data_IF_651556309568
#
_entry.id   IF_651556309568
#
_cell.length_a   1.000
_cell.length_b   1.000
_cell.length_c   1.000
_cell.angle_alpha   90.00
_cell.angle_beta   90.00
_cell.angle_gamma   90.00
#
_symmetry.space_group_name_H-M   'P 1'
#
loop_
_entity.id
_entity.type
_entity.pdbx_description
1 polymer ?
#
# COMPACT_ATOMS: atom_id res chain seq x y z
N UNK A 1 3.62 -17.07 -13.82
CA UNK A 1 3.32 -16.20 -15.07
C UNK A 1 3.62 -14.73 -15.11
N UNK A 2 4.76 -14.45 -15.86
CA UNK A 2 5.00 -12.95 -16.15
C UNK A 2 3.97 -12.51 -17.54
N UNK A 3 3.69 -11.37 -17.09
CA UNK A 3 3.12 -10.53 -18.34
C UNK A 3 3.68 -9.28 -18.42
N UNK A 4 3.70 -9.86 -20.02
CA UNK A 4 5.01 -8.96 -20.30
C UNK A 4 3.96 -7.93 -21.63
N UNK A 5 4.13 -6.78 -21.40
CA UNK A 5 3.16 -6.01 -22.68
C UNK A 5 4.06 -4.70 -23.02
N UNK A 6 3.67 -3.45 -23.80
CA UNK A 6 3.90 -2.42 -23.99
C UNK A 6 2.86 -1.54 -22.90
N UNK A 7 3.74 -0.28 -22.03
CA UNK A 7 3.23 0.38 -21.26
C UNK A 7 1.43 0.63 -21.17
N UNK A 8 1.07 0.91 -22.32
CA UNK A 8 -0.32 1.50 -22.53
C UNK A 8 -1.28 -0.15 -22.07
N UNK A 9 -0.97 -1.21 -22.54
CA UNK A 9 -1.13 -2.80 -22.57
C UNK A 9 -1.27 -3.21 -21.44
N UNK A 10 -0.49 -2.83 -20.83
CA UNK A 10 -0.08 -3.08 -19.06
C UNK A 10 -1.52 -2.47 -18.28
N UNK A 11 -1.53 -1.12 -18.40
CA UNK A 11 -2.39 -0.49 -17.83
C UNK A 11 -4.41 -0.71 -18.40
N UNK A 12 -4.14 -1.04 -19.62
CA UNK A 12 -5.48 -0.96 -20.54
C UNK A 12 -5.79 -2.47 -19.80
N UNK A 13 -5.29 -3.59 -19.94
CA UNK A 13 -6.17 -4.60 -19.96
C UNK A 13 -6.27 -5.49 -18.66
N UNK A 14 -7.10 -6.15 -18.13
CA UNK A 14 -7.15 -6.70 -16.75
C UNK A 14 -6.99 -8.10 -17.13
N UNK A 15 -5.47 -7.94 -17.52
CA UNK A 15 -4.66 -9.66 -17.38
C UNK A 15 -5.05 -10.76 -16.48
N UNK A 16 -5.74 -10.43 -15.18
CA UNK A 16 -6.16 -11.25 -14.46
C UNK A 16 -7.40 -12.08 -14.29
N UNK A 17 -7.88 -11.25 -15.89
CA UNK A 17 -9.52 -12.30 -15.53
C UNK A 17 -8.88 -13.06 -17.03
N UNK A 18 -7.74 -13.13 -17.60
CA UNK A 18 -7.64 -14.05 -18.42
C UNK A 18 -7.58 -15.80 -17.99
N UNK A 19 -8.47 -16.25 -18.90
CA UNK A 19 -8.71 -18.02 -19.02
C UNK A 19 -8.31 -18.63 -19.63
N UNK A 20 -7.79 -20.08 -19.42
CA UNK A 20 -7.70 -20.54 -20.04
C UNK A 20 -8.57 -21.65 -20.73
N UNK A 21 -8.81 -21.42 -22.20
CA UNK A 21 -9.89 -21.93 -22.89
C UNK A 21 -10.10 -22.70 -22.71
N UNK A 22 -9.48 -23.86 -22.24
CA UNK A 22 -10.05 -25.78 -21.92
C UNK A 22 -10.60 -25.84 -20.74
N UNK A 23 -10.25 -25.07 -19.34
CA UNK A 23 -10.57 -25.32 -18.32
C UNK A 23 -11.18 -24.00 -17.71
N UNK A 24 -11.66 -23.30 -18.80
CA UNK A 24 -12.37 -22.02 -18.58
C UNK A 24 -11.79 -21.66 -17.03
N UNK A 25 -10.40 -21.44 -16.51
CA UNK A 25 -10.56 -20.86 -15.64
C UNK A 25 -9.53 -19.70 -15.18
N UNK A 26 -9.52 -18.62 -14.85
CA UNK A 26 -8.63 -17.28 -14.49
C UNK A 26 -7.06 -18.13 -14.41
N UNK A 27 -6.13 -18.01 -15.28
CA UNK A 27 -4.82 -17.92 -15.00
C UNK A 27 -4.05 -17.71 -13.96
N UNK A 28 -4.50 -16.17 -13.65
CA UNK A 28 -4.34 -15.96 -11.87
C UNK A 28 -4.67 -16.61 -10.82
N UNK A 29 -5.55 -17.56 -11.01
CA UNK A 29 -6.11 -18.32 -9.69
C UNK A 29 -5.21 -19.73 -9.79
N UNK A 30 -5.03 -20.08 -10.78
CA UNK A 30 -3.94 -21.06 -11.40
C UNK A 30 -2.48 -21.11 -10.73
N UNK A 31 -1.80 -19.97 -11.46
CA UNK A 31 -0.16 -19.82 -11.51
C UNK A 31 -0.50 -19.76 -10.13
N UNK A 32 0.66 -20.49 -9.57
CA UNK A 32 1.92 -20.51 -8.69
C UNK A 32 1.87 -18.90 -8.46
N UNK A 33 2.19 -17.87 -9.05
CA UNK A 33 2.45 -16.75 -9.51
C UNK A 33 1.94 -16.11 -10.52
N UNK A 34 1.48 -14.62 -10.53
CA UNK A 34 0.91 -13.94 -11.33
C UNK A 34 1.42 -12.74 -11.14
N UNK A 35 1.92 -12.28 -12.22
CA UNK A 35 2.84 -10.87 -12.03
C UNK A 35 2.79 -10.25 -13.45
N UNK A 36 2.54 -8.69 -13.37
CA UNK A 36 3.02 -7.55 -14.16
C UNK A 36 4.62 -7.68 -14.70
N UNK A 37 5.71 -8.45 -15.36
CA UNK A 37 6.60 -7.88 -15.33
C UNK A 37 7.01 -6.45 -16.21
N UNK A 38 8.14 -5.78 -15.95
CA UNK A 38 8.35 -4.78 -16.10
C UNK A 38 10.07 -4.99 -16.70
N UNK A 39 10.50 -5.80 -17.76
CA UNK A 39 11.88 -5.97 -17.68
C UNK A 39 13.08 -4.84 -18.23
N UNK A 40 12.39 -3.78 -18.41
CA UNK A 40 13.06 -2.57 -19.05
C UNK A 40 12.53 -1.46 -17.83
N UNK A 41 13.23 -1.42 -16.99
CA UNK A 41 12.62 -0.35 -15.63
C UNK A 41 14.33 0.88 -16.31
N UNK A 42 13.62 2.23 -16.27
CA UNK A 42 14.68 3.22 -16.63
C UNK A 42 15.77 2.86 -15.36
N UNK A 43 16.00 2.70 -14.24
CA UNK A 43 16.96 2.13 -13.17
C UNK A 43 17.50 0.71 -12.99
N UNK A 44 18.17 0.39 -12.65
CA UNK A 44 18.77 -1.13 -11.95
C UNK A 44 17.86 -1.12 -11.02
N UNK A 45 16.49 -1.84 -10.57
CA UNK A 45 15.90 -2.66 -9.70
C UNK A 45 16.77 -3.19 -8.34
N UNK A 46 16.25 -2.52 -7.25
CA UNK A 46 17.00 -2.23 -5.75
C UNK A 46 15.96 -3.77 -5.25
N UNK A 47 17.22 -5.09 -5.76
CA UNK A 47 16.69 -6.09 -5.06
C UNK A 47 17.28 -6.00 -3.82
N UNK A 48 16.66 -6.41 -2.84
CA UNK A 48 17.36 -6.81 -1.17
C UNK A 48 18.54 -7.42 -1.80
N UNK A 49 19.36 -7.73 -0.88
CA UNK A 49 20.78 -8.41 -1.18
C UNK A 49 20.01 -9.48 0.01
N UNK A 50 20.22 -10.74 -1.24
CA UNK A 50 19.95 -12.07 -0.80
C UNK A 50 21.18 -12.35 0.45
N UNK A 51 20.18 -12.88 1.72
CA UNK A 51 20.13 -13.36 2.81
C UNK A 51 22.15 -13.93 2.27
N UNK A 52 22.96 -13.47 3.18
CA UNK A 52 24.28 -14.21 2.97
C UNK A 52 24.40 -15.45 4.17
N UNK A 53 24.26 -16.50 3.55
CA UNK A 53 24.37 -17.89 4.48
C UNK A 53 25.93 -17.71 4.87
N UNK A 54 26.42 -16.89 5.76
CA UNK A 54 27.13 -16.57 6.55
C UNK A 54 27.30 -16.78 8.00
N UNK A 55 27.54 -18.72 7.72
CA UNK A 55 27.30 -18.52 9.60
C UNK A 55 26.35 -19.16 10.26
N UNK A 56 25.35 -18.21 10.14
CA UNK A 56 23.95 -19.22 10.50
C UNK A 56 22.88 -20.21 9.57
N UNK A 57 22.12 -20.51 10.38
CA UNK A 57 21.59 -21.74 9.92
C UNK A 57 20.71 -21.96 8.54
N UNK A 58 21.05 -22.50 7.47
CA UNK A 58 19.83 -22.01 6.35
C UNK A 58 18.58 -22.02 6.71
N UNK A 59 18.17 -21.09 6.61
CA UNK A 59 16.44 -20.63 6.85
C UNK A 59 16.33 -19.83 8.10
N UNK A 60 17.24 -20.01 9.28
CA UNK A 60 16.83 -18.47 10.18
C UNK A 60 16.87 -17.36 9.54
N UNK A 61 15.79 -16.42 9.86
CA UNK A 61 15.16 -15.54 9.85
C UNK A 61 16.16 -14.30 10.71
N UNK A 62 16.42 -13.31 9.76
CA UNK A 62 17.18 -12.37 10.59
C UNK A 62 16.27 -11.01 10.76
N UNK A 63 15.32 -11.18 11.78
CA UNK A 63 14.28 -10.36 12.50
C UNK A 63 13.44 -10.20 11.43
N UNK A 64 12.29 -9.00 12.16
CA UNK A 64 10.66 -9.05 11.74
C UNK A 64 10.94 -8.27 10.28
N UNK A 65 9.56 -8.43 9.74
CA UNK A 65 9.16 -7.86 8.29
C UNK A 65 9.73 -6.11 9.22
N UNK A 66 10.00 -5.26 8.30
CA UNK A 66 9.72 -3.84 8.81
C UNK A 66 8.39 -2.85 7.89
N UNK A 67 7.90 -3.07 8.22
CA UNK A 67 6.95 -2.07 7.24
C UNK A 67 6.38 -0.68 8.07
N UNK A 68 6.73 0.38 6.82
CA UNK A 68 7.03 1.55 7.18
C UNK A 68 5.19 1.89 6.77
N UNK A 69 4.23 2.19 7.60
CA UNK A 69 2.72 2.54 7.32
C UNK A 69 2.56 4.09 7.26
N UNK A 70 2.14 4.11 5.96
CA UNK A 70 1.84 6.01 5.93
C UNK A 70 0.26 5.72 5.53
N UNK A 71 -0.31 6.65 6.64
CA UNK A 71 -2.23 6.52 6.70
C UNK A 71 -2.50 8.14 6.54
N UNK A 72 -2.45 8.43 4.86
CA UNK A 72 -2.67 10.08 4.72
C UNK A 72 -4.53 9.99 4.53
N UNK A 73 -5.24 11.38 5.76
CA UNK A 73 -6.57 11.57 5.61
C UNK A 73 -6.65 12.79 5.00
N UNK A 74 -6.33 13.94 4.33
CA UNK A 74 -6.48 14.75 3.97
C UNK A 74 -7.83 15.93 4.32
N UNK A 75 -8.54 14.63 3.95
CA UNK A 75 -10.43 14.92 3.90
C UNK A 75 -11.22 14.94 5.37
N UNK A 76 -10.48 14.67 6.03
CA UNK A 76 -10.41 14.09 7.84
C UNK A 76 -11.52 13.12 7.26
N UNK A 77 -12.89 13.31 8.08
CA UNK A 77 -14.01 12.80 8.00
C UNK A 77 -14.25 12.22 6.94
N UNK A 78 -14.48 12.64 6.12
CA UNK A 78 -15.13 12.45 4.69
C UNK A 78 -14.41 11.46 3.93
N UNK A 79 -13.41 11.01 4.24
CA UNK A 79 -12.46 10.01 3.84
C UNK A 79 -12.78 8.74 4.14
N UNK A 80 -11.77 7.72 3.90
CA UNK A 80 -12.40 6.35 4.37
C UNK A 80 -11.72 6.28 5.68
N UNK A 81 -12.68 5.51 6.67
CA UNK A 81 -12.56 5.26 8.22
C UNK A 81 -10.99 4.76 8.39
N UNK A 82 -10.70 5.93 9.42
CA UNK A 82 -8.89 5.62 9.67
C UNK A 82 -8.81 4.46 10.52
N UNK A 83 -10.03 3.60 10.85
CA UNK A 83 -9.58 2.04 11.56
C UNK A 83 -9.30 1.23 10.72
N UNK A 84 -9.14 1.93 8.91
CA UNK A 84 -8.28 1.34 7.93
C UNK A 84 -7.06 0.37 8.06
N UNK A 85 -7.69 -1.42 7.73
CA UNK A 85 -6.73 -1.99 7.72
C UNK A 85 -5.73 -2.78 8.46
N UNK A 86 -4.52 -1.24 8.52
CA UNK A 86 -3.76 -1.13 9.28
C UNK A 86 -4.09 -1.48 10.71
N UNK A 87 -4.98 -1.14 11.00
CA UNK A 87 -5.50 -1.50 12.71
C UNK A 87 -6.18 -2.75 12.58
N UNK A 88 -6.68 -3.49 11.89
CA UNK A 88 -7.37 -5.09 11.61
C UNK A 88 -5.48 -5.88 11.56
N UNK A 89 -5.00 -5.36 11.12
CA UNK A 89 -3.53 -6.17 11.13
C UNK A 89 -2.79 -6.31 12.10
N UNK A 90 -2.81 -5.00 13.34
CA UNK A 90 -2.35 -5.28 14.40
C UNK A 90 -3.14 -6.31 15.83
N UNK A 91 -4.65 -5.88 15.35
CA UNK A 91 -5.10 -6.09 16.41
C UNK A 91 -5.32 -7.78 16.44
N UNK A 92 -5.47 -8.53 15.14
CA UNK A 92 -5.40 -9.79 14.88
C UNK A 92 -4.35 -10.47 14.98
N UNK A 93 -2.88 -10.72 15.57
CA UNK A 93 -1.83 -10.74 15.49
C UNK A 93 -1.47 -11.64 17.22
N UNK A 94 -1.66 -12.98 16.76
CA UNK A 94 -0.85 -13.80 17.94
C UNK A 94 0.65 -12.98 18.45
N UNK A 95 1.02 -13.33 19.67
CA UNK A 95 2.07 -13.04 19.92
C UNK A 95 2.70 -13.49 19.29
N UNK A 96 3.19 -14.84 18.74
CA UNK A 96 4.26 -15.05 17.55
C UNK A 96 4.23 -14.96 16.62
N UNK A 97 2.79 -14.29 15.81
CA UNK A 97 2.72 -13.71 14.67
C UNK A 97 3.35 -11.74 14.57
N UNK A 98 3.23 -10.96 15.90
CA UNK A 98 3.91 -9.90 16.12
C UNK A 98 4.99 -10.06 16.61
N UNK A 99 6.23 -11.09 17.02
CA UNK A 99 7.35 -11.33 16.57
C UNK A 99 7.95 -11.07 15.07
N UNK A 100 7.14 -11.92 14.15
CA UNK A 100 7.44 -11.56 13.02
C UNK A 100 7.05 -10.47 12.04
N UNK A 101 6.36 -9.12 12.72
CA UNK A 101 6.60 -7.66 12.37
C UNK A 101 7.13 -6.62 12.98
N UNK A 102 7.49 -6.12 12.77
CA UNK A 102 7.99 -4.60 13.39
C UNK A 102 6.92 -3.47 11.94
N UNK A 103 6.07 -2.73 12.36
CA UNK A 103 5.34 -1.88 12.14
C UNK A 103 5.03 -0.72 12.52
N UNK A 104 5.96 0.24 11.66
CA UNK A 104 6.01 1.72 12.49
C UNK A 104 4.91 2.57 11.45
N UNK A 105 4.33 3.37 12.10
CA UNK A 105 3.32 4.56 11.91
C UNK A 105 3.99 5.31 11.06
N UNK A 106 3.80 6.23 10.59
CA UNK A 106 4.45 7.39 10.00
C UNK A 106 3.33 8.44 10.43
N UNK A 107 4.47 9.40 11.17
CA UNK A 107 3.81 10.14 12.49
C UNK A 107 4.74 11.67 12.36
N UNK A 108 4.01 13.02 11.66
CA UNK A 108 3.36 13.13 10.86
C UNK A 108 3.00 12.48 9.64
N UNK A 109 2.09 11.76 8.91
CA UNK A 109 1.97 11.37 7.41
C UNK A 109 2.43 12.02 6.27
N UNK A 110 3.42 13.14 6.37
CA UNK A 110 3.75 13.91 5.61
C UNK A 110 5.30 13.44 4.22
N UNK A 111 5.08 13.75 3.54
CA UNK A 111 6.39 13.52 2.38
C UNK A 111 7.54 13.88 3.10
N UNK A 112 8.03 14.81 3.72
CA UNK A 112 9.01 15.34 4.21
C UNK A 112 9.03 14.21 5.04
N UNK A 113 8.23 13.56 6.19
CA UNK A 113 8.76 13.00 7.58
C UNK A 113 8.92 11.78 6.87
N UNK A 114 8.49 11.43 5.56
CA UNK A 114 8.73 10.07 5.10
C UNK A 114 9.95 10.16 4.93
N UNK A 115 10.59 11.08 3.77
CA UNK A 115 12.18 11.07 3.74
C UNK A 115 12.81 11.31 4.90
N UNK A 116 12.59 11.81 5.50
CA UNK A 116 13.76 11.93 7.28
C UNK A 116 13.43 10.33 7.37
N UNK A 117 12.34 9.33 7.75
CA UNK A 117 12.56 8.30 8.40
C UNK A 117 13.61 7.43 7.58
N UNK A 118 12.85 7.67 6.52
CA UNK A 118 13.27 6.32 5.87
C UNK A 118 14.93 6.64 5.33
N UNK A 119 15.49 7.72 5.12
CA UNK A 119 16.76 8.03 5.03
C UNK A 119 17.64 7.74 6.76
N UNK A 120 17.00 8.27 7.97
CA UNK A 120 17.76 8.05 9.24
C UNK A 120 17.47 5.67 9.89
N UNK A 121 16.41 5.20 8.81
CA UNK A 121 16.61 3.94 9.32
C UNK A 121 17.30 3.08 8.07
N UNK A 122 18.01 3.60 7.17
CA UNK A 122 18.92 3.32 6.21
C UNK A 122 19.72 3.76 6.93
N UNK A 123 20.39 4.64 7.45
CA UNK A 123 21.67 5.24 7.89
C UNK A 123 21.97 4.33 9.03
N UNK A 124 21.00 4.26 9.70
CA UNK A 124 21.06 3.11 11.21
C UNK A 124 21.44 1.33 10.31
N UNK A 125 21.67 1.19 9.12
CA UNK A 125 22.00 0.31 8.45
C UNK A 125 20.26 -1.01 8.85
N UNK A 126 19.59 -0.35 8.73
CA UNK A 126 18.19 -1.02 9.36
C UNK A 126 16.83 -0.01 8.48
N UNK A 127 17.45 -0.70 6.71
CA UNK A 127 16.00 0.07 6.53
C UNK A 127 14.72 -0.90 6.59
N UNK A 128 13.76 0.18 5.69
CA UNK A 128 12.50 -0.41 6.05
C UNK A 128 12.06 -1.47 4.51
N UNK A 129 11.68 -2.50 4.79
CA UNK A 129 11.36 -3.88 3.71
C UNK A 129 9.92 -3.48 3.05
N UNK A 130 8.97 -2.48 3.23
CA UNK A 130 7.72 -1.98 3.10
C UNK A 130 7.93 -0.85 3.00
N UNK A 131 7.38 -0.29 2.37
CA UNK A 131 6.34 1.18 2.78
C UNK A 131 5.01 0.22 2.15
N UNK A 132 4.22 0.60 3.25
CA UNK A 132 2.54 0.54 3.16
C UNK A 132 1.84 1.78 2.91
N UNK A 133 1.26 2.33 1.88
CA UNK A 133 0.46 3.83 1.63
C UNK A 133 -1.07 3.07 1.71
N UNK A 134 -1.61 3.65 2.40
CA UNK A 134 -2.76 3.81 3.13
C UNK A 134 -3.36 4.97 2.68
N UNK A 135 -4.39 5.28 1.71
CA UNK A 135 -4.83 6.62 1.43
C UNK A 135 -5.54 6.56 -0.22
N UNK A 136 -5.39 8.17 -0.63
CA UNK A 136 -6.29 8.30 -1.55
C UNK A 136 -5.32 8.60 -3.18
N UNK A 137 -5.00 7.75 -4.16
CA UNK A 137 -4.90 7.72 -5.46
C UNK A 137 -5.82 8.97 -6.19
N UNK A 138 -4.79 10.35 -6.91
CA UNK A 138 -5.76 10.46 -7.94
C UNK A 138 -4.96 10.08 -9.53
N UNK A 139 -5.70 10.60 -10.33
CA UNK A 139 -5.52 10.51 -12.01
C UNK A 139 -5.46 12.26 -12.09
N UNK A 140 -4.71 12.68 -12.79
CA UNK A 140 -4.74 13.98 -13.31
C UNK A 140 -4.22 14.38 -14.99
N UNK A 141 -5.10 14.20 -15.68
CA UNK A 141 -5.00 14.58 -16.99
C UNK A 141 -4.57 16.34 -17.01
N UNK A 142 -3.49 16.63 -17.22
CA UNK A 142 -2.74 18.14 -17.60
C UNK A 142 -2.49 17.80 -19.20
N UNK A 143 -3.76 18.60 -19.90
CA UNK A 143 -4.14 19.18 -21.44
C UNK A 143 -2.89 20.68 -21.56
N UNK A 144 -3.58 21.26 -20.36
CA UNK A 144 -2.84 22.61 -20.71
C UNK A 144 -2.87 22.85 -19.32
N UNK A 145 -1.65 23.88 -18.60
CA UNK A 145 -1.24 24.49 -17.34
C UNK A 145 -2.77 25.60 -16.90
N UNK A 146 -3.33 25.81 -18.28
CA UNK A 146 -4.75 26.34 -17.87
C UNK A 146 -6.12 25.38 -17.53
N UNK A 147 -6.16 24.65 -17.79
CA UNK A 147 -7.66 23.65 -17.96
C UNK A 147 -7.50 22.68 -16.55
N UNK A 148 -6.61 22.40 -15.83
CA UNK A 148 -6.46 21.58 -14.24
C UNK A 148 -7.80 22.18 -13.27
N UNK A 149 -8.41 21.29 -12.92
CA UNK A 149 -9.54 21.92 -11.90
C UNK A 149 -8.48 22.86 -11.10
N UNK A 150 -9.48 23.59 -10.50
CA UNK A 150 -9.21 25.14 -9.90
C UNK A 150 -8.22 24.55 -8.20
N UNK A 151 -8.59 23.62 -8.15
CA UNK A 151 -8.02 22.98 -6.58
C UNK A 151 -7.10 22.73 -7.10
N UNK A 152 -6.75 21.88 -8.49
CA UNK A 152 -5.51 21.19 -8.56
C UNK A 152 -4.61 22.06 -8.95
N UNK A 153 -5.04 23.64 -9.51
CA UNK A 153 -4.58 24.75 -9.85
C UNK A 153 -3.82 25.59 -9.13
N UNK A 154 -4.16 25.65 -7.63
CA UNK A 154 -3.88 26.04 -6.31
C UNK A 154 -2.77 25.05 -5.60
N UNK A 155 -2.78 23.91 -5.93
CA UNK A 155 -1.58 22.65 -5.40
C UNK A 155 -0.62 22.46 -6.36
N UNK A 156 -0.75 23.35 -7.65
CA UNK A 156 0.40 23.18 -8.55
C UNK A 156 1.20 23.31 -8.59
N UNK A 157 1.69 24.53 -7.89
CA UNK A 157 3.27 24.77 -7.61
C UNK A 157 3.90 24.26 -5.96
N UNK A 158 3.10 23.39 -5.41
CA UNK A 158 3.43 22.80 -4.34
C UNK A 158 3.50 21.19 -5.19
N UNK A 159 3.49 20.59 -5.95
CA UNK A 159 4.25 19.74 -6.82
C UNK A 159 5.81 19.57 -6.88
N UNK A 160 6.83 18.77 -6.31
CA UNK A 160 7.86 18.62 -6.12
C UNK A 160 8.62 18.30 -7.45
N UNK A 161 7.48 18.26 -8.65
CA UNK A 161 8.05 17.60 -10.26
C UNK A 161 7.85 18.83 -10.92
N UNK A 162 7.04 19.20 -10.28
CA UNK A 162 5.90 20.36 -11.03
C UNK A 162 5.42 20.30 -11.76
N UNK A 163 3.92 20.99 -12.55
CA UNK A 163 3.18 20.04 -13.88
C UNK A 163 3.71 19.43 -15.16
N UNK A 164 3.64 17.91 -15.01
CA UNK A 164 4.13 17.07 -15.76
C UNK A 164 2.90 17.15 -17.18
N UNK A 165 3.25 17.41 -18.64
CA UNK A 165 2.11 17.55 -19.46
C UNK A 165 2.09 15.91 -19.64
N UNK A 166 0.41 15.39 -20.08
CA UNK A 166 0.29 13.99 -19.86
C UNK A 166 -0.93 13.41 -18.65
N UNK A 167 -1.11 12.03 -18.37
CA UNK A 167 -1.91 12.15 -17.73
C UNK A 167 -1.13 11.14 -16.47
N UNK A 168 -1.12 11.33 -15.23
CA UNK A 168 -0.09 10.78 -14.44
C UNK A 168 -1.21 10.48 -13.27
N UNK A 169 -0.65 9.41 -12.21
CA UNK A 169 -0.83 9.54 -10.75
C UNK A 169 -0.25 9.98 -9.81
N UNK A 170 -0.69 10.57 -8.80
CA UNK A 170 -0.32 10.84 -8.17
C UNK A 170 -1.11 10.24 -6.79
N UNK A 171 -0.24 10.20 -5.63
CA UNK A 171 -0.51 10.07 -4.10
C UNK A 171 -0.51 11.02 -3.51
N UNK A 172 -1.74 11.72 -2.29
CA UNK A 172 -2.23 12.39 -1.87
C UNK A 172 -1.60 12.81 -0.29
N UNK A 173 -0.25 13.29 -0.03
CA UNK A 173 0.03 13.25 1.16
C UNK A 173 -0.43 14.44 2.38
N UNK A 174 -0.33 14.34 3.53
CA UNK A 174 -1.03 15.02 4.23
C UNK A 174 0.09 15.79 4.28
N UNK A 175 -0.10 17.48 3.98
CA UNK A 175 0.87 18.99 4.60
C UNK A 175 -0.03 19.74 5.17
N UNK A 176 0.21 20.02 6.51
CA UNK A 176 -0.18 21.04 7.44
C UNK A 176 0.31 22.58 7.30
N UNK A 177 1.15 22.43 6.29
CA UNK A 177 1.52 23.48 6.11
C UNK A 177 0.83 24.60 4.51
N UNK A 178 0.01 23.44 4.27
CA UNK A 178 -0.50 23.72 3.03
C UNK A 178 -2.19 23.93 3.31
N UNK A 179 -3.05 24.88 2.84
CA UNK A 179 -4.22 25.40 3.25
C UNK A 179 -5.48 23.92 3.08
N UNK A 180 -5.17 23.41 1.86
CA UNK A 180 -5.69 22.42 1.96
C UNK A 180 -5.49 21.08 2.53
N UNK A 181 -4.13 21.13 3.31
CA UNK A 181 -3.80 20.21 3.86
C UNK A 181 -3.26 19.30 2.95
N UNK A 182 -3.34 19.20 2.05
CA UNK A 182 -2.83 18.30 0.54
C UNK A 182 -1.41 18.44 -0.07
N UNK A 183 -0.59 17.61 -0.13
CA UNK A 183 0.31 17.21 -1.05
C UNK A 183 0.58 16.73 -2.05
N UNK A 184 0.62 16.85 -3.50
CA UNK A 184 0.67 15.26 -4.15
C UNK A 184 1.96 15.60 -4.81
N UNK A 185 2.00 14.08 -4.56
CA UNK A 185 3.53 12.89 -4.85
C UNK A 185 3.68 12.20 -6.38
N UNK A 186 4.08 12.25 -6.84
CA UNK A 186 4.02 11.78 -8.16
C UNK A 186 5.04 10.81 -8.14
N UNK A 187 5.15 9.61 -8.89
CA UNK A 187 5.81 8.08 -8.84
C UNK A 187 7.29 8.39 -8.99
N UNK A 188 7.94 9.49 -10.00
CA UNK A 188 9.54 9.13 -9.88
C UNK A 188 9.77 10.14 -8.78
N UNK A 189 9.06 10.64 -8.01
CA UNK A 189 9.80 11.57 -6.88
C UNK A 189 9.62 10.91 -5.52
N UNK A 190 8.54 9.97 -5.68
CA UNK A 190 8.40 8.78 -4.67
C UNK A 190 9.25 7.26 -4.88
N UNK A 191 9.33 7.02 -5.45
CA UNK A 191 10.19 5.91 -6.55
C UNK A 191 11.59 6.41 -6.15
N UNK A 192 12.29 7.43 -6.18
CA UNK A 192 13.70 7.62 -5.98
C UNK A 192 13.68 7.79 -4.51
N UNK A 193 12.85 8.61 -3.76
CA UNK A 193 13.14 8.44 -2.42
C UNK A 193 13.12 6.65 -1.88
N UNK A 194 12.21 6.00 -2.18
CA UNK A 194 12.26 4.50 -2.03
C UNK A 194 13.80 3.48 -2.25
N UNK A 195 14.23 3.98 -3.64
CA UNK A 195 15.89 3.66 -3.70
C UNK A 195 16.96 3.74 -3.37
N UNK A 196 16.55 5.67 -2.78
CA UNK A 196 17.41 6.28 -2.36
C UNK A 196 17.52 5.30 -1.00
N UNK A 197 16.51 5.06 -0.16
CA UNK A 197 16.91 4.36 1.10
C UNK A 197 16.70 2.89 1.42
N UNK A 198 16.66 2.46 0.15
CA UNK A 198 17.02 0.93 0.27
C UNK A 198 15.73 0.16 0.41
N UNK A 199 14.43 0.54 0.15
CA UNK A 199 12.91 0.37 0.08
C UNK A 199 12.67 -0.59 -1.11
N UNK A 200 12.76 -1.78 -1.44
CA UNK A 200 12.73 -2.68 -2.10
C UNK A 200 11.05 -2.56 -2.38
N UNK A 201 9.98 -2.86 -1.98
CA UNK A 201 8.61 -3.09 -1.82
C UNK A 201 7.61 -1.78 -1.65
N UNK A 202 6.85 -1.45 -2.42
CA UNK A 202 5.31 -0.73 -1.93
C UNK A 202 4.62 -1.45 -2.35
N UNK A 203 3.76 -1.28 -1.22
CA UNK A 203 2.08 -1.16 -1.39
C UNK A 203 1.52 -0.37 -1.14
N UNK A 204 0.31 -0.03 -1.98
CA UNK A 204 -0.38 0.66 -2.73
C UNK A 204 -1.92 0.21 -1.97
N UNK A 205 -2.40 0.86 -1.21
CA UNK A 205 -3.65 0.51 -0.63
C UNK A 205 -4.63 1.97 -1.02
N UNK A 206 -4.31 2.51 -2.42
CA UNK A 206 -5.01 3.81 -2.74
C UNK A 206 -5.33 3.27 -4.14
N UNK A 207 -6.80 3.91 -3.65
CA UNK A 207 -7.86 3.93 -4.79
C UNK A 207 -7.30 4.52 -6.18
N UNK A 208 -7.39 3.38 -7.29
CA UNK A 208 -6.84 3.69 -8.84
C UNK A 208 -5.25 3.68 -8.58
N UNK A 209 -4.86 3.54 -7.84
CA UNK A 209 -3.15 3.54 -8.09
C UNK A 209 -2.46 2.71 -8.79
N UNK A 210 -3.35 1.18 -9.86
CA UNK A 210 -2.55 0.84 -11.09
C UNK A 210 -3.59 1.04 -12.07
N UNK A 211 -4.59 2.28 -12.04
CA UNK A 211 -5.43 2.96 -12.91
C UNK A 211 -4.31 3.50 -13.91
N UNK A 212 -4.49 3.66 -15.24
CA UNK A 212 -4.26 4.50 -16.05
C UNK A 212 -5.22 4.80 -17.41
N UNK A 213 -5.69 5.70 -17.68
CA UNK A 213 -6.76 6.20 -18.85
C UNK A 213 -6.11 6.16 -20.31
N UNK A 214 -6.48 5.08 -21.03
CA UNK A 214 -6.01 5.62 -22.41
C UNK A 214 -6.55 6.98 -23.30
N UNK A 215 -5.87 7.29 -23.17
CA UNK A 215 -6.33 9.14 -24.39
C UNK A 215 -6.71 8.69 -25.33
N UNK A 216 -8.16 8.81 -25.87
CA UNK A 216 -8.89 8.96 -26.99
C UNK A 216 -7.99 9.74 -28.53
N UNK A 217 -7.30 10.40 -28.46
CA UNK A 217 -6.05 10.39 -29.12
C UNK A 217 -5.38 10.62 -29.47
N UNK A 218 -3.87 9.76 -30.11
CA UNK A 218 -2.95 9.35 -30.03
C UNK A 218 -1.66 10.08 -29.65
N UNK A 219 -0.60 10.28 -29.02
CA UNK A 219 -0.03 11.73 -28.55
C UNK A 219 0.15 12.24 -29.14
N UNK A 220 0.66 13.72 -29.86
CA UNK A 220 0.83 14.44 -30.29
C UNK A 220 2.52 14.09 -30.77
N UNK A 221 2.79 13.19 -31.83
CA UNK A 221 4.03 12.84 -31.85
C UNK A 221 5.09 14.01 -32.48
N UNK A 222 6.12 14.24 -31.55
CA UNK A 222 6.77 14.91 -31.93
C UNK A 222 7.74 14.45 -33.32
N UNK A 223 8.00 14.64 -34.09
CA UNK A 223 8.93 14.81 -35.76
C UNK A 223 9.83 13.58 -35.49
N UNK A 224 10.55 13.51 -34.07
CA UNK A 224 11.60 12.64 -33.59
C UNK A 224 11.35 11.70 -32.94
N UNK A 225 10.88 10.46 -33.74
CA UNK A 225 11.03 8.98 -33.22
C UNK A 225 9.63 8.29 -31.98
N UNK A 226 9.75 7.30 -31.91
CA UNK A 226 8.96 6.85 -31.10
C UNK A 226 9.43 6.72 -30.16
N UNK A 227 8.49 7.61 -29.28
CA UNK A 227 9.00 7.70 -27.70
C UNK A 227 9.32 6.57 -26.83
N UNK A 228 10.57 6.40 -26.36
CA UNK A 228 11.24 5.24 -25.74
C UNK A 228 10.24 4.96 -24.64
N UNK A 229 10.62 3.73 -23.95
CA UNK A 229 9.37 3.08 -23.09
C UNK A 229 9.30 3.74 -22.09
N UNK A 230 10.05 4.27 -21.86
CA UNK A 230 10.32 5.29 -20.46
C UNK A 230 9.67 6.96 -20.56
N UNK A 231 9.76 7.03 -21.39
CA UNK A 231 8.92 8.62 -21.82
C UNK A 231 7.26 7.81 -22.09
N UNK A 232 6.86 6.73 -22.30
CA UNK A 232 5.52 6.53 -22.77
C UNK A 232 5.21 6.16 -20.82
N UNK A 233 6.10 5.19 -20.12
CA UNK A 233 5.54 5.73 -18.51
C UNK A 233 5.15 6.55 -18.27
N UNK A 234 6.10 7.80 -18.05
CA UNK A 234 5.78 8.69 -17.83
C UNK A 234 4.07 9.17 -18.60
N UNK A 235 4.08 8.87 -19.50
CA UNK A 235 3.39 9.88 -20.68
C UNK A 235 1.49 9.08 -19.91
N UNK A 236 1.59 7.74 -20.29
CA UNK A 236 0.56 6.90 -19.99
C UNK A 236 0.91 6.05 -18.78
N UNK A 237 1.86 5.49 -18.11
CA UNK A 237 2.26 4.66 -17.20
C UNK A 237 0.80 4.72 -15.86
N UNK A 238 0.60 3.77 -15.04
CA UNK A 238 -0.17 4.05 -13.85
C UNK A 238 1.26 4.61 -12.71
N UNK A 239 0.69 4.87 -11.53
CA UNK A 239 1.51 5.22 -10.76
C UNK A 239 2.67 3.92 -10.08
N UNK A 240 2.19 2.98 -10.34
CA UNK A 240 3.03 1.54 -10.02
C UNK A 240 4.11 1.97 -10.91
N UNK A 241 3.70 1.86 -12.40
CA UNK A 241 4.78 1.64 -13.31
C UNK A 241 6.01 3.13 -13.16
N UNK A 242 5.33 3.66 -12.93
CA UNK A 242 6.43 4.89 -13.19
C UNK A 242 7.25 4.69 -11.64
N UNK A 243 6.94 4.16 -10.38
CA UNK A 243 7.45 4.22 -9.35
C UNK A 243 8.57 2.92 -9.95
N UNK A 244 8.11 1.58 -10.76
CA UNK A 244 8.91 0.45 -10.89
C UNK A 244 10.30 1.46 -11.82
N UNK A 245 9.85 1.97 -12.59
CA UNK A 245 10.97 2.98 -13.94
C UNK A 245 11.75 3.53 -12.92
N UNK A 246 11.37 4.22 -11.89
CA UNK A 246 12.43 4.93 -10.75
C UNK A 246 13.64 3.69 -10.33
N UNK A 247 12.97 2.02 -10.74
CA UNK A 247 14.24 1.32 -9.78
C UNK A 247 13.69 0.66 -8.54
N UNK A 248 12.39 0.87 -8.23
CA UNK A 248 11.69 0.26 -7.17
C UNK A 248 11.42 -1.29 -7.36
N UNK A 249 12.02 -2.57 -6.73
CA UNK A 249 12.01 -3.48 -7.45
C UNK A 249 10.13 -4.03 -7.57
N UNK A 250 9.54 -3.85 -6.66
CA UNK A 250 8.31 -4.66 -6.78
C UNK A 250 7.36 -3.62 -6.11
N UNK A 251 5.94 -3.30 -6.75
CA UNK A 251 4.49 -2.41 -6.51
C UNK A 251 3.85 -3.48 -6.16
N UNK A 252 2.50 -3.72 -5.31
CA UNK A 252 1.36 -4.11 -5.23
C UNK A 252 0.61 -2.82 -5.34
N UNK A 253 -0.46 -2.91 -5.71
CA UNK A 253 -1.63 -1.81 -6.32
C UNK A 253 -2.88 -2.22 -6.30
N UNK A 254 -3.47 -1.39 -6.20
CA UNK A 254 -5.17 -1.39 -6.43
C UNK A 254 -5.62 -0.91 -7.76
N UNK A 255 -5.91 -1.89 -9.01
CA UNK A 255 -6.73 -1.55 -9.89
C UNK A 255 -7.87 -0.78 -10.23
N UNK A 256 -8.86 -1.08 -9.14
CA UNK A 256 -10.32 -0.65 -8.96
C UNK A 256 -10.61 -0.01 -7.18
N UNK A 257 -11.42 0.43 -7.18
CA UNK A 257 -11.79 0.74 -5.72
C UNK A 257 -11.87 -0.42 -5.09
N UNK A 258 -11.12 -1.05 -4.10
CA UNK A 258 -11.81 -2.11 -2.95
C UNK A 258 -12.20 -1.68 -1.96
N UNK A 259 -12.88 -2.69 -1.21
CA UNK A 259 -13.53 -2.30 -0.12
C UNK A 259 -12.54 -2.79 1.56
N UNK A 260 -12.69 -2.28 2.35
CA UNK A 260 -11.92 -2.34 3.69
C UNK A 260 -11.51 -3.60 3.64
N UNK A 261 -12.52 -4.29 3.89
CA UNK A 261 -12.87 -5.68 4.13
C UNK A 261 -11.74 -6.50 3.52
N UNK A 262 -11.69 -6.39 1.98
CA UNK A 262 -11.29 -7.01 1.09
C UNK A 262 -10.14 -7.09 1.31
N UNK A 263 -9.16 -4.94 0.85
CA UNK A 263 -8.38 -4.69 1.71
C UNK A 263 -7.02 -5.29 2.91
N UNK A 264 -8.36 -5.63 3.91
CA UNK A 264 -7.47 -5.40 5.13
C UNK A 264 -7.06 -7.54 5.05
N UNK A 265 -8.03 -8.10 4.39
CA UNK A 265 -7.86 -9.56 4.00
C UNK A 265 -6.65 -9.87 3.30
N UNK A 266 -6.91 -9.22 2.30
CA UNK A 266 -5.52 -9.44 1.00
C UNK A 266 -4.51 -8.76 1.94
N UNK A 267 -4.39 -7.67 2.41
CA UNK A 267 -2.80 -7.83 3.04
C UNK A 267 -2.62 -8.19 3.87
N UNK A 268 -3.41 -8.42 5.04
CA UNK A 268 -3.05 -10.00 5.85
C UNK A 268 -2.19 -11.05 5.13
N UNK A 269 -2.87 -11.78 4.31
CA UNK A 269 -2.27 -12.53 3.66
C UNK A 269 -1.10 -12.59 2.95
N UNK A 270 -1.12 -11.38 2.35
CA UNK A 270 0.20 -10.69 1.61
C UNK A 270 1.54 -10.74 2.55
N UNK A 271 0.99 -9.94 3.75
CA UNK A 271 2.51 -10.13 4.94
C UNK A 271 2.44 -11.06 5.71
N UNK A 272 1.21 -11.91 5.60
CA UNK A 272 1.75 -13.57 5.97
C UNK A 272 2.87 -14.47 5.24
N UNK A 273 2.34 -14.17 4.02
CA UNK A 273 3.37 -15.04 3.34
C UNK A 273 4.58 -14.25 2.81
N UNK A 274 4.47 -12.95 2.71
CA UNK A 274 6.02 -12.15 2.72
C UNK A 274 6.88 -12.59 3.72
N UNK A 275 6.14 -12.38 5.51
CA UNK A 275 7.36 -12.85 6.34
C UNK A 275 7.73 -14.55 6.37
N UNK A 276 6.61 -15.29 5.75
CA UNK A 276 7.54 -17.09 5.43
C UNK A 276 8.12 -17.05 4.28
N UNK A 277 8.85 -15.64 4.11
CA UNK A 277 9.73 -16.12 2.56
C UNK A 277 9.42 -16.33 1.21
N UNK A 278 8.11 -16.23 1.31
CA UNK A 278 7.36 -16.36 -0.54
C UNK A 278 7.56 -14.90 -0.90
N UNK A 279 7.67 -15.24 -2.64
CA UNK A 279 8.38 -14.41 -2.67
C UNK A 279 7.14 -13.02 -3.50
N UNK A 280 6.79 -12.16 -3.37
CA UNK A 280 5.91 -11.02 -3.66
C UNK A 280 5.11 -11.15 -4.35
N UNK A 281 5.28 -11.95 -5.67
CA UNK A 281 4.43 -12.59 -6.87
C UNK A 281 3.84 -13.36 -5.98
N UNK A 282 4.43 -14.42 -5.69
CA UNK A 282 3.35 -15.82 -5.03
C UNK A 282 2.64 -15.35 -4.05
N UNK A 283 3.00 -14.21 -3.16
CA UNK A 283 2.57 -14.00 -1.71
C UNK A 283 1.05 -12.53 -2.21
N UNK A 284 1.00 -12.12 -3.65
CA UNK A 284 -0.05 -11.78 -4.10
C UNK A 284 -0.78 -12.69 -4.92
N UNK A 285 -0.40 -13.95 -5.28
CA UNK A 285 -1.12 -14.61 -5.91
C UNK A 285 -1.83 -15.88 -4.83
N UNK A 286 -1.66 -15.96 -3.93
CA UNK A 286 -1.71 -16.61 -2.81
C UNK A 286 -3.26 -15.46 -2.06
N UNK A 287 -2.91 -13.87 -1.77
CA UNK A 287 -3.88 -13.59 -1.35
C UNK A 287 -5.14 -13.19 -2.54
N UNK A 288 -4.56 -13.63 -3.43
CA UNK A 288 -6.09 -13.73 -4.71
C UNK A 288 -6.94 -15.37 -5.02
N UNK A 289 -6.58 -16.00 -4.10
CA UNK A 289 -6.60 -17.30 -4.02
C UNK A 289 -7.86 -17.24 -3.11
N UNK A 290 -7.21 -16.52 -2.33
CA UNK A 290 -8.15 -16.54 -0.83
C UNK A 290 -8.79 -15.86 -0.85
N UNK A 291 -8.98 -14.78 -1.25
CA UNK A 291 -10.57 -13.79 -1.55
C UNK A 291 -11.02 -14.75 -2.47
N UNK A 292 -11.18 -15.45 -3.52
CA UNK A 292 -11.53 -16.42 -4.61
C UNK A 292 -12.33 -17.16 -3.64
N UNK A 293 -11.73 -17.87 -3.16
CA UNK A 293 -12.17 -19.24 -2.36
C UNK A 293 -12.95 -18.84 -1.00
N UNK A 294 -13.00 -17.71 -0.78
CA UNK A 294 -13.98 -16.96 0.46
C UNK A 294 -14.51 -15.87 -0.75
N UNK A 295 -15.79 -15.86 -1.32
CA UNK A 295 -16.35 -14.91 -1.70
C UNK A 295 -16.79 -13.95 -0.87
N UNK A 296 -17.76 -14.10 -0.01
CA UNK A 296 -18.56 -13.82 0.83
C UNK A 296 -17.76 -12.67 1.24
N UNK A 297 -18.30 -11.39 1.55
CA UNK A 297 -17.59 -10.01 2.43
C UNK A 297 -18.88 -9.44 3.17
N UNK A 298 -18.84 -9.02 4.49
CA UNK A 298 -19.54 -8.85 5.33
C UNK A 298 -19.40 -7.38 4.91
N UNK A 299 -20.23 -6.58 4.52
CA UNK A 299 -20.61 -5.47 4.22
C UNK A 299 -21.65 -4.14 5.07
N UNK A 300 -21.48 -3.88 6.07
CA UNK A 300 -22.08 -3.48 7.08
C UNK A 300 -22.98 -4.71 8.10
N UNK A 301 -23.66 -5.48 7.73
CA UNK A 301 -24.25 -6.53 8.28
C UNK A 301 -24.26 -7.66 7.05
N UNK A 302 -24.55 -7.45 5.98
CA UNK A 302 -24.67 -8.72 5.12
C UNK A 302 -23.53 -9.01 4.52
N UNK A 303 -23.60 -10.61 4.39
CA UNK A 303 -22.94 -10.98 3.59
C UNK A 303 -23.10 -11.19 2.30
N UNK A 304 -22.31 -10.03 1.34
CA UNK A 304 -22.46 -9.72 0.16
C UNK A 304 -21.42 -10.98 -0.56
N UNK A 305 -21.68 -11.69 -1.93
CA UNK A 305 -20.60 -12.50 -2.72
C UNK A 305 -20.39 -11.41 -3.30
N UNK A 306 -18.73 -10.92 -3.26
CA UNK A 306 -17.92 -10.57 -4.22
C UNK A 306 -16.86 -11.19 -5.27
N UNK A 307 -16.51 -10.59 -6.48
CA UNK A 307 -15.43 -11.54 -6.82
C UNK A 307 -14.01 -10.56 -7.03
N UNK A 308 -14.18 -10.33 -5.94
CA UNK A 308 -12.69 -8.72 -5.14
C UNK A 308 -11.37 -9.30 -5.57
N UNK A 309 -11.17 -10.56 -5.91
CA UNK A 309 -9.31 -11.16 -6.19
C UNK A 309 -9.05 -10.95 -7.44
N UNK A 310 -9.52 -10.13 -8.45
CA UNK A 310 -8.81 -9.73 -9.61
C UNK A 310 -8.09 -8.16 -9.11
N UNK A 311 -8.74 -7.57 -8.21
CA UNK A 311 -8.58 -6.07 -7.71
C UNK A 311 -7.02 -5.85 -7.62
N UNK A 312 -6.44 -6.62 -6.51
CA UNK A 312 -4.70 -6.71 -6.37
C UNK A 312 -4.03 -6.92 -7.38
N UNK A 313 -2.85 -5.94 -7.93
CA UNK A 313 -2.05 -6.55 -9.12
C UNK A 313 -0.70 -6.27 -8.31
N UNK A 314 0.35 -7.19 -9.01
CA UNK A 314 1.90 -7.12 -8.26
C UNK A 314 2.78 -6.93 -9.98
N UNK A 315 3.15 -5.61 -9.99
CA UNK A 315 3.84 -5.29 -10.46
C UNK A 315 5.43 -5.91 -10.14
N UNK A 316 6.95 -6.43 -11.05
CA UNK A 316 7.87 -7.07 -10.31
C UNK A 316 8.81 -6.73 -11.39
N UNK A 317 10.28 -6.50 -11.52
CA UNK A 317 11.37 -6.21 -12.17
C UNK A 317 11.88 -7.33 -11.86
N UNK A 318 11.80 -8.82 -10.89
CA UNK A 318 12.41 -9.68 -10.99
C UNK A 318 11.38 -10.20 -9.48
N UNK A 319 11.15 -11.90 -9.35
CA UNK A 319 10.76 -12.24 -8.15
C UNK A 319 11.67 -11.72 -6.53
N UNK A 320 11.14 -10.73 -5.92
CA UNK A 320 11.81 -10.10 -4.87
C UNK A 320 11.19 -11.05 -3.37
N UNK A 321 12.29 -11.77 -2.71
CA UNK A 321 12.11 -12.21 -1.90
C UNK A 321 12.80 -12.01 -0.63
N UNK A 322 11.88 -11.59 0.34
CA UNK A 322 12.55 -10.55 1.60
C UNK A 322 13.08 -11.32 2.88
N UNK A 323 12.90 -12.51 2.78
CA UNK A 323 12.94 -13.94 3.42
C UNK A 323 13.19 -14.88 2.87
N UNK A 324 14.40 -15.96 3.64
CA UNK A 324 14.65 -17.02 2.82
C UNK A 324 13.30 -17.72 3.29
N UNK A 325 12.70 -19.08 2.60
CA UNK A 325 11.83 -19.82 2.74
C UNK A 325 12.74 -21.08 4.21
N UNK A 326 11.52 -21.30 4.67
CA UNK A 326 12.23 -22.25 6.08
C UNK A 326 12.24 -23.54 5.16
N UNK A 327 12.91 -24.92 5.18
CA UNK A 327 12.85 -25.97 5.21
C UNK A 327 11.50 -26.55 5.29
N UNK A 328 11.44 -27.49 4.55
CA UNK A 328 10.06 -28.34 3.85
C UNK A 328 10.22 -29.15 5.63
N UNK A 329 8.93 -28.96 6.12
CA UNK A 329 8.62 -29.11 7.72
C UNK A 329 8.77 -28.30 8.65
N UNK A 330 10.03 -27.21 8.35
CA UNK A 330 9.80 -26.43 9.86
C UNK A 330 9.08 -25.00 9.97
N UNK A 331 8.26 -24.81 9.25
CA UNK A 331 7.74 -23.67 8.84
C UNK A 331 6.07 -23.75 9.48
N UNK A 332 5.94 -23.16 10.99
CA UNK A 332 4.58 -23.13 11.38
C UNK A 332 3.93 -21.76 10.77
N UNK A 333 2.83 -22.07 9.48
CA UNK A 333 2.05 -21.64 9.08
C UNK A 333 1.33 -20.28 10.11
N UNK A 334 1.93 -19.28 9.40
CA UNK A 334 1.24 -18.12 10.16
C UNK A 334 -0.03 -17.38 9.33
N UNK A 335 -0.81 -17.38 10.20
CA UNK A 335 -2.54 -16.85 9.80
C UNK A 335 -2.28 -15.74 10.73
N UNK A 336 -2.93 -14.99 10.15
CA UNK A 336 -3.79 -13.29 10.44
C UNK A 336 -5.21 -13.48 10.23
N UNK A 337 -5.59 -13.19 11.54
CA UNK A 337 -7.10 -13.66 12.06
C UNK A 337 -7.41 -12.20 12.15
N UNK A 338 -8.30 -11.99 10.96
CA UNK A 338 -8.53 -10.59 11.19
C UNK A 338 -10.38 -10.82 11.96
N UNK A 339 -10.11 -10.15 13.25
CA UNK A 339 -11.03 -9.83 13.87
C UNK A 339 -12.09 -8.80 13.38
N UNK A 340 -13.43 -8.80 13.67
CA UNK A 340 -14.45 -8.40 13.01
C UNK A 340 -14.88 -8.10 14.73
N UNK A 341 -14.56 -6.84 15.17
CA UNK A 341 -14.91 -6.15 16.45
C UNK A 341 -14.42 -6.59 18.10
N UNK A 342 -13.73 -8.07 18.11
CA UNK A 342 -13.88 -8.95 18.98
C UNK A 342 -12.31 -8.78 19.89
N UNK A 343 -11.32 -8.74 19.35
CA UNK A 343 -9.79 -8.86 19.43
C UNK A 343 -9.84 -7.83 20.68
N UNK A 344 -9.98 -8.22 21.83
CA UNK A 344 -9.74 -7.58 23.09
C UNK A 344 -7.93 -7.30 22.85
N UNK A 345 -8.06 -6.09 22.39
CA UNK A 345 -6.35 -5.44 22.95
C UNK A 345 -6.22 -5.71 24.16
N UNK A 346 -5.22 -6.93 24.52
CA UNK A 346 -4.69 -6.86 25.60
C UNK A 346 -3.60 -5.51 26.15
N UNK A 347 -4.38 -5.17 27.47
CA UNK A 347 -3.80 -3.82 28.01
C UNK A 347 -2.26 -3.46 27.79
N UNK A 348 -1.61 -4.44 27.21
CA UNK A 348 -0.01 -4.47 27.35
C UNK A 348 0.77 -3.73 27.90
N UNK A 349 1.57 -2.31 27.62
CA UNK A 349 2.18 -1.90 28.64
C UNK A 349 1.35 -0.48 28.80
N UNK A 350 -0.05 -0.23 28.37
CA UNK A 350 -0.95 0.94 28.75
C UNK A 350 -0.82 1.11 30.29
N UNK A 351 -1.48 2.05 30.85
CA UNK A 351 -1.42 2.57 32.07
C UNK A 351 -2.67 1.59 32.54
N UNK A 352 -2.63 0.80 34.05
CA UNK A 352 -3.80 0.49 34.75
C UNK A 352 -4.96 1.56 34.68
N UNK A 353 -4.35 1.83 34.88
CA UNK A 353 -6.01 3.65 35.31
C UNK A 353 -6.78 3.89 34.30
N UNK A 354 -5.95 3.92 33.08
CA UNK A 354 -7.14 4.02 31.88
C UNK A 354 -8.07 3.17 32.01
N UNK A 355 -9.57 3.76 31.67
CA UNK A 355 -11.00 3.37 31.61
C UNK A 355 -10.90 1.81 30.88
N UNK A 356 -12.06 0.55 31.57
CA UNK A 356 -12.26 -0.56 31.22
C UNK A 356 -12.95 0.17 29.72
N UNK A 357 -12.45 -1.05 28.75
CA UNK A 357 -12.92 -1.36 27.12
C UNK A 357 -14.62 -1.38 27.11
N UNK A 358 -15.18 -0.94 26.44
CA UNK A 358 -16.58 -0.65 26.58
C UNK A 358 -17.03 -2.43 26.20
N UNK A 359 -17.84 -2.55 27.22
CA UNK A 359 -18.40 -4.21 26.82
C UNK A 359 -19.07 -4.70 25.79
N UNK A 360 -19.51 -3.70 25.01
CA UNK A 360 -20.06 -3.64 23.72
C UNK A 360 -19.08 -3.81 22.35
N UNK A 361 -17.74 -3.74 22.73
CA UNK A 361 -16.86 -2.82 22.02
C UNK A 361 -16.77 -1.23 21.56
N UNK A 362 -15.87 -0.62 21.11
CA UNK A 362 -15.92 0.70 20.38
C UNK A 362 -16.32 0.71 18.60
N UNK A 363 -17.36 1.59 18.71
CA UNK A 363 -17.82 1.52 16.51
C UNK A 363 -17.60 2.69 16.39
N UNK A 364 -17.50 2.84 15.64
CA UNK A 364 -17.49 4.55 14.79
C UNK A 364 -16.39 5.26 15.37
N UNK A 365 -16.25 6.71 15.19
CA UNK A 365 -15.66 7.62 15.44
C UNK A 365 -14.51 7.98 14.73
N UNK A 366 -14.26 7.09 14.04
CA UNK A 366 -12.85 7.12 13.11
C UNK A 366 -12.48 8.69 12.68
N UNK A 367 -12.89 9.96 12.51
CA UNK A 367 -12.94 11.07 13.04
C UNK A 367 -12.37 11.26 13.67
N UNK A 368 -12.95 11.19 15.07
CA UNK A 368 -12.50 11.60 16.28
C UNK A 368 -11.21 10.83 16.58
N UNK A 369 -11.14 9.25 15.85
CA UNK A 369 -9.51 8.78 16.29
C UNK A 369 -8.67 9.33 15.39
N UNK A 370 -8.98 9.70 14.58
CA UNK A 370 -7.93 10.73 13.14
C UNK A 370 -8.03 12.13 14.30
N UNK A 371 -8.44 12.57 14.51
CA UNK A 371 -7.98 13.72 15.03
C UNK A 371 -7.56 14.02 16.16
N UNK A 372 -7.67 12.94 17.47
CA UNK A 372 -6.93 12.66 18.01
C UNK A 372 -5.20 11.95 17.69
N UNK A 373 -5.04 11.33 17.06
CA UNK A 373 -3.95 10.92 16.26
C UNK A 373 -3.08 12.04 15.26
N UNK A 374 -4.22 12.63 14.79
CA UNK A 374 -3.23 13.76 13.95
C UNK A 374 -2.91 15.60 15.63
N UNK A 375 -3.85 15.07 16.37
CA UNK A 375 -2.97 16.01 17.82
C UNK A 375 -1.87 15.42 18.34
N UNK A 376 -1.95 14.38 18.30
CA UNK A 376 -0.83 13.78 19.01
C UNK A 376 0.35 13.57 18.08
N UNK A 377 0.54 13.74 16.65
CA UNK A 377 1.46 14.77 16.13
C UNK A 377 2.25 15.92 16.62
N UNK A 378 1.80 16.53 17.43
CA UNK A 378 2.72 18.21 17.74
C UNK A 378 2.21 18.35 19.12
N UNK A 379 1.13 17.81 20.15
CA UNK A 379 0.90 17.66 21.13
C UNK A 379 1.05 16.56 22.03
N UNK A 380 1.51 16.62 23.28
CA UNK A 380 1.85 15.40 24.21
C UNK A 380 0.85 15.31 25.26
N UNK A 381 -0.12 16.62 24.73
CA UNK A 381 -1.44 16.14 25.94
C UNK A 381 -2.57 16.53 25.19
N UNK A 382 -3.22 16.15 25.03
CA UNK A 382 -4.91 16.28 24.10
C UNK A 382 -5.74 16.00 25.03
N UNK A 383 -7.05 17.25 25.04
CA UNK A 383 -8.40 17.19 26.02
C UNK A 383 -9.25 17.10 24.81
N UNK A 384 -10.15 15.64 24.98
CA UNK A 384 -11.15 15.12 24.68
C UNK A 384 -12.53 15.90 25.45
N UNK A 385 -13.08 16.84 25.19
CA UNK A 385 -14.37 17.43 25.30
C UNK A 385 -15.53 17.37 25.02
N UNK A 386 -16.32 16.93 25.33
CA UNK A 386 -17.86 16.87 25.05
C UNK A 386 -19.01 16.90 26.13
N UNK A 387 -20.37 16.54 25.66
CA UNK A 387 -21.83 16.49 26.75
C UNK A 387 -21.18 15.22 27.46
N UNK A 388 -21.94 14.95 28.46
CA UNK A 388 -22.07 13.66 29.25
C UNK A 388 -22.79 12.87 28.40
N UNK A 389 -22.42 11.35 28.19
CA UNK A 389 -22.63 10.52 27.00
C UNK A 389 -22.40 10.44 26.20
N UNK A 390 -21.66 11.66 25.62
CA UNK A 390 -21.14 11.30 24.24
C UNK A 390 -19.61 10.53 24.36
N UNK A 391 -19.57 9.28 25.04
CA UNK A 391 -18.38 8.29 24.56
C UNK A 391 -17.12 8.77 25.00
N UNK A 392 -16.72 9.77 25.20
CA UNK A 392 -15.72 10.18 25.78
C UNK A 392 -14.62 9.45 26.56
N UNK A 393 -15.37 8.74 27.72
CA UNK A 393 -14.59 7.88 28.06
C UNK A 393 -14.75 6.40 27.41
N UNK A 394 -15.38 5.84 26.56
CA UNK A 394 -15.21 5.26 25.69
C UNK A 394 -13.69 5.35 24.79
N UNK A 395 -13.94 6.32 24.16
CA UNK A 395 -12.67 6.99 23.15
C UNK A 395 -11.37 6.98 23.69
N UNK A 396 -11.69 7.17 24.99
CA UNK A 396 -9.97 7.23 25.73
C UNK A 396 -9.81 6.08 26.52
N UNK A 397 -10.21 5.08 26.55
CA UNK A 397 -10.35 3.71 26.09
C UNK A 397 -9.69 2.56 25.34
#
# INVERSE_FOLDING_TARGET
VEIVTGVREAAAIPWELIRDPKTDTPLALRARTFVRAQPQPAQRPQLPPLPRLSGERPGERVGPIRILLVICRPGGGEDVPFRSVASRLIKGLTEEVRQAFQLDVLRPPTFEQLGRILRQAQAEGRPYHVVHFDGHGMYAEVVQPGQVAEWLRRAMPLLLSGPRRGAHGYLLFENPALEENVQLVDGPALGKLLVEAGVPVLVLNACRSAHAETPDSPPLISEEGAPDVHTQIRAFGSLAQEVMDAGVAGVVAMRYNVYVVTAAQFVADLYAALAQGHTLGEAVSRGRKQLAAQPLRTIAYDPIPLQDWPVPVAYEAAPIALFPQPGRGQASPLHITLAAGDATPQRGTLDPSLPPQPDVGFFGRDETLLALDRAFDTQSVVLLHAYAGSGKTATAA
#
